data_IF_741075508665
#
_entry.id   IF_741075508665
#
_cell.length_a   1.000
_cell.length_b   1.000
_cell.length_c   1.000
_cell.angle_alpha   90.00
_cell.angle_beta   90.00
_cell.angle_gamma   90.00
#
_symmetry.space_group_name_H-M   'P 1'
#
loop_
_entity.id
_entity.type
_entity.pdbx_description
1 polymer ?
#
# COMPACT_ATOMS: atom_id res chain seq x y z
N UNK A 1 8.82 -18.46 2.16
CA UNK A 1 8.28 -18.31 3.59
C UNK A 1 7.17 -19.28 3.89
N UNK A 2 6.51 -19.56 4.60
CA UNK A 2 5.33 -20.59 5.11
C UNK A 2 3.82 -19.44 4.15
N UNK A 3 4.29 -18.32 4.37
CA UNK A 3 3.09 -17.02 4.55
C UNK A 3 3.53 -15.67 3.84
N UNK A 4 4.32 -15.41 4.75
CA UNK A 4 4.51 -14.03 4.33
C UNK A 4 5.79 -13.53 3.43
N UNK A 5 4.82 -13.00 2.39
CA UNK A 5 5.87 -11.82 1.04
C UNK A 5 5.97 -10.83 1.33
N UNK A 6 7.31 -9.90 1.02
CA UNK A 6 7.63 -8.86 1.35
C UNK A 6 8.46 -8.36 0.02
N UNK A 7 8.09 -6.99 -0.27
CA UNK A 7 8.92 -6.70 -1.58
C UNK A 7 9.45 -4.77 -1.53
N UNK A 8 10.01 -4.05 -2.02
CA UNK A 8 10.30 -2.82 -1.94
C UNK A 8 10.36 -2.31 -3.13
N UNK A 9 9.50 -0.99 -3.40
CA UNK A 9 8.95 -0.47 -4.19
C UNK A 9 9.61 1.45 -4.26
N UNK A 10 9.98 1.56 -5.03
CA UNK A 10 10.78 2.93 -5.00
C UNK A 10 10.79 3.82 -6.21
N UNK A 11 10.54 4.61 -5.63
CA UNK A 11 9.76 6.05 -7.03
C UNK A 11 10.81 6.63 -7.56
N UNK A 12 10.70 6.81 -8.86
CA UNK A 12 11.32 7.83 -9.50
C UNK A 12 10.71 9.02 -9.49
N UNK A 13 11.48 10.00 -9.28
CA UNK A 13 10.91 11.71 -9.70
C UNK A 13 10.14 12.12 -10.17
N UNK A 14 9.13 12.68 -9.37
CA UNK A 14 7.82 13.38 -10.53
C UNK A 14 7.14 11.63 -10.73
N UNK A 15 7.34 10.55 -10.24
CA UNK A 15 6.56 9.57 -9.71
C UNK A 15 5.75 9.30 -8.24
N UNK A 16 4.28 9.53 -8.33
CA UNK A 16 4.03 9.99 -7.07
C UNK A 16 2.75 8.52 -6.86
N UNK A 17 2.26 7.62 -7.55
CA UNK A 17 1.51 6.72 -7.24
C UNK A 17 1.82 5.56 -7.02
N UNK A 18 1.48 4.46 -5.67
CA UNK A 18 1.71 3.45 -5.95
C UNK A 18 0.27 2.39 -6.42
N UNK A 19 0.26 1.01 -6.24
CA UNK A 19 -1.17 0.25 -6.33
C UNK A 19 -2.11 0.97 -6.77
N UNK A 20 -1.93 1.19 -7.99
CA UNK A 20 -2.84 1.75 -9.15
C UNK A 20 -3.13 1.00 -10.83
N UNK A 21 -3.96 0.47 -11.51
CA UNK A 21 -5.32 0.54 -10.32
C UNK A 21 -5.00 -0.16 -9.15
N UNK A 22 -5.99 0.19 -8.19
CA UNK A 22 -6.15 -0.55 -7.07
C UNK A 22 -7.07 -1.80 -6.58
N UNK A 23 -7.10 -2.42 -5.69
CA UNK A 23 -7.41 -3.62 -5.63
C UNK A 23 -8.07 -4.14 -3.97
N UNK A 24 -8.60 -5.25 -3.83
CA UNK A 24 -8.74 -5.89 -2.51
C UNK A 24 -8.66 -7.36 -2.94
N UNK A 25 -8.11 -8.46 -1.67
CA UNK A 25 -7.93 -9.73 -1.53
C UNK A 25 -8.52 -10.04 -0.39
N UNK A 26 -9.53 -10.60 0.10
CA UNK A 26 -10.05 -11.23 1.23
C UNK A 26 -9.83 -12.63 1.79
N UNK A 27 -8.64 -13.12 1.40
CA UNK A 27 -8.17 -14.60 1.79
C UNK A 27 -6.56 -13.93 2.30
N UNK A 28 -6.15 -12.44 2.31
CA UNK A 28 -5.04 -11.83 2.56
C UNK A 28 -5.01 -10.72 2.72
N UNK A 29 -3.66 -10.25 3.76
CA UNK A 29 -3.89 -8.60 4.16
C UNK A 29 -2.45 -7.95 4.12
N UNK A 30 -2.52 -6.80 3.80
CA UNK A 30 -1.14 -6.15 3.96
C UNK A 30 -0.99 -4.70 4.51
N UNK A 31 0.27 -4.78 4.72
CA UNK A 31 1.02 -3.52 5.51
C UNK A 31 1.94 -3.11 4.56
N UNK A 32 2.15 -1.83 4.82
CA UNK A 32 2.64 -0.64 3.57
C UNK A 32 3.40 0.44 4.82
N UNK A 33 4.88 0.39 4.75
CA UNK A 33 5.85 1.39 4.80
C UNK A 33 6.34 2.24 4.25
N UNK A 34 5.81 3.60 4.22
CA UNK A 34 6.34 4.58 3.87
C UNK A 34 7.68 5.64 4.25
N UNK A 35 8.66 5.02 3.87
CA UNK A 35 10.38 6.06 3.77
C UNK A 35 10.88 6.63 2.76
N UNK A 36 11.87 7.01 2.61
CA UNK A 36 12.30 7.92 2.40
C UNK A 36 11.68 9.39 1.60
N UNK A 37 10.80 9.93 2.80
CA UNK A 37 10.29 10.94 2.00
C UNK A 37 11.15 12.29 2.68
N UNK A 38 10.58 13.14 1.89
CA UNK A 38 11.32 14.25 2.21
C UNK A 38 10.36 15.44 3.85
N UNK A 39 10.85 15.86 4.72
CA UNK A 39 10.14 16.54 5.68
C UNK A 39 8.88 16.98 5.63
N UNK A 40 8.64 17.62 4.32
CA UNK A 40 7.77 18.51 3.99
C UNK A 40 6.80 17.66 3.14
N UNK A 41 6.80 16.28 2.65
CA UNK A 41 6.38 15.73 1.90
C UNK A 41 5.28 14.88 2.94
N UNK A 42 4.53 14.29 2.30
CA UNK A 42 3.40 13.12 3.14
C UNK A 42 2.88 12.32 1.78
N UNK A 43 2.29 11.51 1.93
CA UNK A 43 1.81 10.34 1.15
C UNK A 43 0.08 10.47 1.86
N UNK A 44 -0.83 10.70 1.09
CA UNK A 44 -2.14 10.26 1.16
C UNK A 44 -2.16 8.87 0.91
N UNK A 45 -2.64 8.08 2.11
CA UNK A 45 -2.65 6.07 1.77
C UNK A 45 -4.21 6.06 1.62
N UNK A 46 -4.72 5.84 0.59
CA UNK A 46 -5.97 5.19 0.33
C UNK A 46 -6.15 4.14 0.89
N UNK A 47 -7.30 4.12 1.52
CA UNK A 47 -8.07 2.76 2.34
C UNK A 47 -9.44 2.92 2.51
N UNK A 48 -10.44 1.31 2.84
CA UNK A 48 -11.82 1.74 2.50
C UNK A 48 -12.10 0.73 1.72
N UNK A 49 -13.44 0.14 1.68
CA UNK A 49 -13.69 -0.58 0.47
C UNK A 49 -13.93 0.35 -0.42
N UNK A 50 -14.25 -0.33 -1.61
CA UNK A 50 -13.65 0.18 -2.90
C UNK A 50 -15.06 1.76 -3.26
N UNK A 51 -15.97 1.37 -2.46
CA UNK A 51 -16.87 2.75 -2.68
C UNK A 51 -17.06 3.63 -1.48
N UNK A 52 -16.12 3.35 -0.46
CA UNK A 52 -16.23 3.94 0.43
C UNK A 52 -15.22 4.41 0.86
N UNK A 53 -13.68 4.95 0.27
CA UNK A 53 -12.67 5.07 0.48
C UNK A 53 -12.71 6.26 1.40
N UNK A 54 -11.38 6.10 2.30
CA UNK A 54 -10.71 7.34 3.53
C UNK A 54 -9.51 7.30 2.82
N UNK A 55 -8.53 8.07 3.73
CA UNK A 55 -7.39 8.11 3.80
C UNK A 55 -6.68 8.02 5.28
N UNK A 56 -5.30 7.97 5.12
CA UNK A 56 -4.81 8.34 6.07
C UNK A 56 -3.68 9.45 5.59
N UNK A 57 -2.89 10.05 6.34
CA UNK A 57 -1.77 11.01 5.57
C UNK A 57 -0.56 10.58 6.99
N UNK A 58 0.03 9.71 6.25
CA UNK A 58 1.48 9.31 6.35
C UNK A 58 2.80 10.01 6.06
N UNK A 59 3.22 10.42 7.27
CA UNK A 59 4.80 10.97 7.67
C UNK A 59 6.09 9.76 6.86
N UNK A 60 7.38 10.38 6.82
CA UNK A 60 8.11 9.57 7.00
C UNK A 60 8.35 8.12 8.05
N UNK A 61 8.73 7.35 7.28
CA UNK A 61 8.62 5.95 8.54
C UNK A 61 7.93 6.07 9.29
N UNK A 62 6.50 6.01 8.72
CA UNK A 62 5.32 5.42 9.42
C UNK A 62 4.93 3.93 8.69
N UNK A 63 3.96 3.55 9.13
CA UNK A 63 3.03 2.00 8.63
C UNK A 63 1.74 2.45 8.57
N UNK A 64 1.30 1.79 7.67
CA UNK A 64 -0.59 1.33 8.01
C UNK A 64 -0.71 -0.14 7.51
N UNK A 65 -1.76 -0.38 8.00
CA UNK A 65 -2.35 -2.04 8.28
C UNK A 65 -3.42 -2.11 7.01
N UNK A 66 -3.59 -2.60 6.38
CA UNK A 66 -4.71 -2.74 5.36
C UNK A 66 -5.64 -3.91 5.94
N UNK A 67 -6.94 -4.16 6.41
CA UNK A 67 -7.56 -5.18 6.52
C UNK A 67 -7.99 -5.99 5.16
N UNK A 68 -8.11 -6.62 4.72
CA UNK A 68 -8.16 -7.57 3.78
C UNK A 68 -9.38 -7.28 2.71
N UNK A 69 -10.27 -6.80 3.54
CA UNK A 69 -11.77 -5.98 2.74
C UNK A 69 -11.58 -4.26 2.41
N UNK A 70 -10.10 -3.68 2.55
CA UNK A 70 -9.81 -2.57 2.05
C UNK A 70 -8.63 -2.78 1.00
N UNK A 71 -8.66 -1.59 0.18
CA UNK A 71 -7.98 -1.22 -0.86
C UNK A 71 -6.45 -0.89 0.02
N UNK A 72 -5.50 -0.35 -0.61
CA UNK A 72 -4.37 -0.26 -0.10
C UNK A 72 -3.90 0.43 -1.12
N UNK A 73 -3.60 1.86 -1.90
CA UNK A 73 -3.46 2.44 -2.55
C UNK A 73 -2.16 4.17 -2.03
N UNK A 74 -1.82 4.36 -2.71
CA UNK A 74 -1.04 5.59 -2.41
C UNK A 74 -0.59 6.35 -2.99
N UNK A 75 -0.75 8.13 -2.77
CA UNK A 75 -0.10 9.20 -3.41
C UNK A 75 0.20 10.45 -2.62
N UNK A 76 1.99 10.24 -3.05
CA UNK A 76 2.76 11.02 -2.48
C UNK A 76 2.51 12.60 -2.76
N UNK A 77 2.89 13.56 -1.91
CA UNK A 77 3.03 14.94 -2.48
C UNK A 77 4.74 15.27 -3.82
N UNK A 78 5.42 14.14 -3.12
CA UNK A 78 6.66 13.91 -3.69
C UNK A 78 7.19 12.34 -4.00
N UNK A 79 8.54 12.24 -4.33
CA UNK A 79 9.05 10.67 -4.55
C UNK A 79 9.05 10.05 -2.70
N UNK A 80 9.01 8.53 -3.12
CA UNK A 80 8.96 8.11 -1.89
C UNK A 80 9.74 6.66 -2.13
N UNK A 81 9.78 5.68 -1.08
CA UNK A 81 9.99 4.37 -1.63
C UNK A 81 9.09 3.90 0.02
N UNK A 82 8.11 2.73 -0.79
CA UNK A 82 7.55 1.76 0.22
C UNK A 82 7.85 0.25 0.19
N UNK A 83 8.08 -0.48 1.67
CA UNK A 83 8.11 -2.04 1.65
C UNK A 83 6.49 -2.56 2.07
N UNK A 84 5.58 -3.31 1.08
CA UNK A 84 4.89 -3.65 1.54
C UNK A 84 5.10 -4.84 1.78
N UNK A 85 4.53 -5.57 3.23
CA UNK A 85 4.29 -6.82 3.25
C UNK A 85 3.09 -7.54 3.76
N UNK A 86 2.85 -8.92 3.11
CA UNK A 86 1.47 -9.32 2.68
C UNK A 86 1.64 -11.09 3.85
N UNK A 87 0.65 -11.48 4.17
CA UNK A 87 0.34 -12.32 4.59
C UNK A 87 -1.25 -13.32 4.50
N UNK A 88 -1.49 -14.48 4.52
CA UNK A 88 -2.90 -14.99 4.54
C UNK A 88 -2.48 -16.46 4.24
N UNK A 89 -3.89 -16.90 3.91
CA UNK A 89 -4.48 -17.63 3.86
C UNK A 89 -3.52 -18.89 2.26
N UNK A 90 -3.38 -17.95 1.52
CA UNK A 90 -2.38 -18.11 0.32
C UNK A 90 -1.32 -17.46 -0.10
N UNK A 91 -0.68 -17.74 -0.72
CA UNK A 91 0.24 -16.88 -1.87
C UNK A 91 0.34 -16.82 -3.36
N UNK A 92 -1.29 -16.46 -3.69
CA UNK A 92 -1.55 -16.66 -4.88
C UNK A 92 -1.81 -14.84 -5.26
N UNK A 93 -0.68 -14.25 -6.21
CA UNK A 93 -0.92 -13.09 -6.30
C UNK A 93 -2.26 -12.77 -7.42
N UNK A 94 -2.43 -13.43 -8.41
CA UNK A 94 -3.57 -13.49 -8.96
C UNK A 94 -5.21 -13.33 -8.36
N UNK A 95 -4.89 -14.24 -6.98
CA UNK A 95 -6.48 -14.14 -6.48
C UNK A 95 -6.63 -12.90 -5.90
N UNK A 96 -7.50 -11.66 -6.35
CA UNK A 96 -7.26 -10.52 -6.36
C UNK A 96 -8.83 -9.99 -6.76
N UNK A 97 -9.29 -9.05 -6.51
CA UNK A 97 -10.45 -8.76 -6.89
C UNK A 97 -10.19 -7.15 -7.31
N UNK A 98 -9.93 -6.99 -9.27
CA UNK A 98 -9.50 -5.58 -9.63
C UNK A 98 -10.39 -4.49 -9.56
N UNK A 99 -10.56 -2.85 -9.22
CA UNK A 99 -10.86 -2.21 -8.81
C UNK A 99 -10.58 -1.19 -10.10
#
# INVERSE_FOLDING_TARGET
SCQLVMGMTNFEEGSVWNTMPAHTHERRMEVYFYFNLKKEDMVFHMMGQPQETRHIIVKNEQAVISPSWSIHSGVGTGKYTFIWGMCGENIEFTDMDHV
#
